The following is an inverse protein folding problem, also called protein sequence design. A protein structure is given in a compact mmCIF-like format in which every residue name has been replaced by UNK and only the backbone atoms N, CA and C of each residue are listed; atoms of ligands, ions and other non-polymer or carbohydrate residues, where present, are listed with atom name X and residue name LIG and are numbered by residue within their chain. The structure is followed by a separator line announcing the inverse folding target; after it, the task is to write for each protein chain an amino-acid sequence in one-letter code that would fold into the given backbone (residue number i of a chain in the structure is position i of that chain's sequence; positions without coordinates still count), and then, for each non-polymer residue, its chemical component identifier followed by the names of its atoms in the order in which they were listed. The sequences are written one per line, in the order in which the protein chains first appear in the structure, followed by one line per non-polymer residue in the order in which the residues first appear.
data_IF_722931274198
#
_entry.id   IF_722931274198
#
_cell.length_a   1.000
_cell.length_b   1.000
_cell.length_c   1.000
_cell.angle_alpha   90.00
_cell.angle_beta   90.00
_cell.angle_gamma   90.00
#
_symmetry.space_group_name_H-M   'P 1'
#
loop_
_entity.id
_entity.type
_entity.pdbx_description
1 polymer ?
#
# COMPACT_ATOMS: atom_id res chain seq x y z
N UNK A 1 28.58 -7.13 20.02
CA UNK A 1 27.80 -6.58 19.15
C UNK A 1 28.25 -6.84 17.79
N UNK A 2 27.63 -7.76 16.68
CA UNK A 2 28.74 -7.99 15.62
C UNK A 2 27.19 -7.73 14.28
N UNK A 3 28.30 -6.90 13.25
CA UNK A 3 27.35 -6.76 12.14
C UNK A 3 26.56 -7.91 11.13
N UNK A 4 25.43 -7.69 10.71
CA UNK A 4 24.90 -8.51 9.46
C UNK A 4 25.74 -9.43 8.87
N UNK A 5 26.68 -8.75 8.39
CA UNK A 5 28.05 -9.04 7.57
C UNK A 5 28.51 -10.32 8.20
N UNK A 6 29.00 -10.16 9.46
CA UNK A 6 29.57 -11.05 10.76
C UNK A 6 28.93 -12.18 11.07
N UNK A 7 27.45 -11.68 11.29
CA UNK A 7 26.69 -12.88 11.53
C UNK A 7 26.23 -13.55 10.04
N UNK A 8 26.10 -13.47 9.32
CA UNK A 8 25.64 -14.20 7.94
C UNK A 8 26.65 -14.67 7.39
N UNK A 9 28.17 -14.63 7.68
CA UNK A 9 29.21 -15.26 7.14
C UNK A 9 29.43 -16.59 8.56
N UNK A 10 29.46 -16.34 9.61
CA UNK A 10 29.11 -17.64 10.64
C UNK A 10 27.81 -18.36 10.36
N UNK A 11 26.71 -17.83 10.05
CA UNK A 11 25.71 -18.72 9.49
C UNK A 11 25.99 -19.65 8.81
N UNK A 12 26.15 -18.59 7.40
CA UNK A 12 26.22 -19.56 5.51
C UNK A 12 26.47 -21.21 5.54
N UNK A 13 27.70 -21.49 6.21
CA UNK A 13 27.94 -22.82 6.57
C UNK A 13 26.99 -24.07 7.15
N UNK A 14 26.28 -23.25 7.77
CA UNK A 14 25.58 -24.32 8.48
C UNK A 14 24.01 -23.95 7.32
N UNK A 15 23.64 -23.41 6.64
CA UNK A 15 22.53 -22.87 5.53
C UNK A 15 22.86 -24.10 4.27
N UNK A 16 23.41 -24.87 4.10
CA UNK A 16 23.85 -25.95 2.81
C UNK A 16 22.59 -26.49 2.73
N UNK A 17 22.05 -26.61 3.81
CA UNK A 17 20.94 -28.15 4.28
C UNK A 17 19.41 -27.34 4.27
N UNK A 18 19.52 -26.12 4.08
CA UNK A 18 18.34 -25.87 4.77
C UNK A 18 17.14 -25.33 3.77
N UNK A 19 15.86 -25.35 4.18
CA UNK A 19 14.85 -25.95 3.13
C UNK A 19 14.82 -24.40 2.19
N UNK A 20 14.53 -24.42 1.39
CA UNK A 20 14.19 -23.50 0.39
C UNK A 20 12.81 -22.80 0.48
N UNK A 21 12.36 -21.99 0.87
CA UNK A 21 10.94 -21.21 1.13
C UNK A 21 10.79 -20.27 -0.35
N UNK A 22 9.85 -20.61 -1.22
CA UNK A 22 9.55 -19.64 -2.35
C UNK A 22 8.08 -18.72 -1.61
N UNK A 23 8.10 -17.94 -1.61
CA UNK A 23 6.50 -16.85 -1.36
C UNK A 23 6.64 -16.15 -0.36
N UNK A 24 5.51 -14.96 -0.25
CA UNK A 24 5.55 -14.20 1.02
C UNK A 24 6.05 -14.84 2.07
N UNK A 25 6.92 -14.34 3.29
CA UNK A 25 6.53 -14.34 4.18
C UNK A 25 5.77 -13.33 5.39
N UNK A 26 4.44 -13.18 4.89
CA UNK A 26 3.98 -12.52 6.23
C UNK A 26 3.87 -13.03 7.22
N UNK A 27 3.65 -12.23 8.14
CA UNK A 27 3.47 -11.90 9.21
C UNK A 27 1.91 -12.23 10.12
N UNK A 28 1.91 -12.39 10.93
CA UNK A 28 0.59 -12.25 11.48
C UNK A 28 -0.38 -11.08 11.64
N UNK A 29 0.49 -10.49 11.49
CA UNK A 29 -0.57 -8.42 11.13
C UNK A 29 -1.32 -8.14 10.16
N UNK A 30 -1.12 -9.53 8.81
CA UNK A 30 -1.73 -9.69 7.91
C UNK A 30 -2.96 -9.76 8.29
N UNK A 31 -3.64 -10.19 8.94
CA UNK A 31 -5.11 -10.40 9.64
C UNK A 31 -5.25 -9.09 9.96
N UNK A 32 -4.99 -8.30 10.04
CA UNK A 32 -5.59 -6.44 10.28
C UNK A 32 -6.52 -6.05 9.25
N UNK A 33 -6.22 -6.71 7.87
CA UNK A 33 -6.96 -6.26 6.57
C UNK A 33 -8.23 -6.21 6.93
N UNK A 34 -9.00 -7.37 7.81
CA UNK A 34 -10.31 -7.56 8.12
C UNK A 34 -10.54 -6.47 9.30
N UNK A 35 -10.21 -5.81 9.63
CA UNK A 35 -10.14 -4.61 10.42
C UNK A 35 -11.05 -3.47 10.02
N UNK A 36 -10.51 -3.09 8.49
CA UNK A 36 -11.22 -1.93 8.03
C UNK A 36 -11.73 -2.28 6.38
N UNK A 37 -12.15 -2.71 6.41
CA UNK A 37 -12.76 -3.77 4.89
C UNK A 37 -12.85 -2.58 4.03
N UNK A 38 -13.27 -1.30 4.43
CA UNK A 38 -13.51 -0.20 3.66
C UNK A 38 -12.43 0.81 3.04
N UNK A 39 -11.51 0.91 4.42
CA UNK A 39 -10.58 1.23 3.91
C UNK A 39 -9.58 0.50 2.93
N UNK A 40 -9.71 -0.74 2.92
CA UNK A 40 -8.88 -1.59 1.97
C UNK A 40 -9.23 -1.80 0.39
N UNK A 41 -10.57 -1.00 0.60
CA UNK A 41 -11.01 -1.50 -0.91
C UNK A 41 -10.76 -0.10 -1.31
N UNK A 42 -10.84 0.48 -0.82
CA UNK A 42 -10.08 2.13 -1.50
C UNK A 42 -9.07 1.77 -1.69
N UNK A 43 -7.96 1.30 -0.83
CA UNK A 43 -6.65 1.28 -0.77
C UNK A 43 -6.05 0.58 -2.16
N UNK A 44 -6.91 -0.68 -2.52
CA UNK A 44 -7.10 -1.86 -3.99
C UNK A 44 -7.79 -1.03 -4.99
N UNK A 45 -8.44 -0.34 -4.72
CA UNK A 45 -8.94 0.63 -6.34
C UNK A 45 -7.85 1.68 -6.60
N UNK A 46 -7.51 2.36 -5.33
CA UNK A 46 -6.39 3.32 -5.86
C UNK A 46 -5.28 2.75 -6.32
N UNK A 47 -4.23 1.44 -5.76
CA UNK A 47 -3.89 0.65 -6.28
C UNK A 47 -3.98 0.34 -8.05
N UNK A 48 -4.79 -0.05 -8.24
CA UNK A 48 -5.58 -0.64 -9.47
C UNK A 48 -5.03 0.43 -10.62
N UNK A 49 -6.06 1.65 -9.98
CA UNK A 49 -6.10 3.00 -11.02
C UNK A 49 -4.74 3.39 -11.16
N UNK A 50 -3.98 3.20 -10.02
CA UNK A 50 -2.16 3.92 -10.33
C UNK A 50 -1.65 2.69 -11.30
N UNK A 51 -1.70 1.82 -10.87
CA UNK A 51 -0.94 0.70 -12.17
C UNK A 51 -1.42 0.78 -13.39
N UNK A 52 -2.97 1.06 -13.75
CA UNK A 52 -3.46 1.40 -15.19
C UNK A 52 -2.89 3.01 -15.34
N UNK A 53 -2.94 3.80 -14.76
CA UNK A 53 -2.12 4.83 -15.22
C UNK A 53 -0.59 5.13 -15.80
N UNK A 54 -0.33 4.24 -14.70
CA UNK A 54 1.50 3.73 -15.35
C UNK A 54 1.26 3.21 -16.99
N UNK A 55 0.48 2.05 -16.88
CA UNK A 55 0.36 1.06 -18.05
C UNK A 55 0.06 2.19 -19.41
N UNK A 56 -1.24 3.41 -19.27
CA UNK A 56 -2.05 4.14 -20.28
C UNK A 56 -1.24 5.13 -20.49
N UNK A 57 -0.10 5.13 -19.39
CA UNK A 57 1.17 6.92 -19.92
C UNK A 57 2.13 6.45 -19.12
N UNK A 58 3.20 6.10 -20.13
CA UNK A 58 4.37 5.68 -19.58
C UNK A 58 4.98 7.13 -19.11
N UNK A 59 4.65 8.38 -19.57
CA UNK A 59 5.15 9.40 -19.23
C UNK A 59 4.36 10.34 -17.85
N UNK A 60 3.65 9.76 -17.30
CA UNK A 60 2.29 10.32 -16.27
C UNK A 60 3.17 10.55 -14.93
N UNK A 61 4.20 10.23 -14.72
CA UNK A 61 4.59 10.81 -13.30
C UNK A 61 5.73 11.98 -13.76
N UNK A 62 6.19 12.51 -15.01
CA UNK A 62 6.57 13.73 -15.67
C UNK A 62 5.43 15.07 -15.70
N UNK A 63 4.39 14.05 -16.45
CA UNK A 63 3.04 15.22 -16.67
C UNK A 63 2.34 15.31 -15.18
N UNK A 64 2.06 15.00 -14.30
CA UNK A 64 1.51 14.97 -13.25
C UNK A 64 1.91 14.75 -11.78
N UNK A 65 3.44 15.28 -11.63
CA UNK A 65 4.16 14.95 -10.96
C UNK A 65 3.77 14.94 -9.03
N UNK A 66 2.46 15.50 -9.21
CA UNK A 66 2.12 15.65 -7.48
C UNK A 66 1.28 14.77 -7.48
N UNK A 67 0.26 14.67 -8.33
CA UNK A 67 -1.11 13.71 -7.84
C UNK A 67 -0.14 12.52 -8.39
N UNK A 68 1.00 11.79 -9.07
CA UNK A 68 1.75 10.80 -8.81
C UNK A 68 2.22 10.48 -7.80
N UNK A 69 3.20 11.56 -7.28
CA UNK A 69 3.89 11.31 -5.96
C UNK A 69 2.79 11.22 -4.74
N UNK A 70 1.44 11.69 -4.78
CA UNK A 70 0.84 12.28 -3.96
C UNK A 70 -0.35 10.48 -3.67
N UNK A 71 -0.43 9.99 -4.87
CA UNK A 71 -0.89 8.49 -5.20
C UNK A 71 -0.29 7.80 -4.49
N UNK A 72 1.24 7.42 -4.75
CA UNK A 72 2.73 6.75 -4.20
C UNK A 72 2.64 6.69 -2.96
N UNK A 73 3.11 8.15 -2.50
CA UNK A 73 3.40 8.36 -0.71
C UNK A 73 2.53 7.57 -0.54
N UNK A 74 0.84 7.86 -0.25
CA UNK A 74 -0.76 7.73 0.34
C UNK A 74 -0.65 6.29 -0.08
N UNK A 75 -0.45 5.53 -0.93
CA UNK A 75 -0.39 3.97 -1.18
C UNK A 75 1.02 3.44 -0.06
N UNK A 76 2.10 3.50 -0.11
CA UNK A 76 3.15 3.31 0.89
C UNK A 76 2.10 3.34 2.32
N UNK A 77 2.18 4.78 2.44
CA UNK A 77 1.65 5.15 4.31
C UNK A 77 0.65 3.89 4.51
N UNK A 78 -0.51 4.24 3.90
CA UNK A 78 -1.54 2.81 3.97
C UNK A 78 -0.67 1.57 4.49
N UNK A 79 -0.22 1.21 3.44
CA UNK A 79 0.56 -0.36 3.19
C UNK A 79 1.60 -0.56 4.30
N UNK A 80 1.95 0.73 4.28
CA UNK A 80 3.04 0.41 5.64
C UNK A 80 2.53 -0.41 7.08
N UNK A 81 3.01 -1.21 7.42
CA UNK A 81 3.03 -2.08 8.71
C UNK A 81 2.00 -2.13 9.45
N UNK A 82 0.50 -1.77 9.80
CA UNK A 82 -0.79 -2.25 9.70
C UNK A 82 -1.82 -1.54 9.55
N UNK A 83 -2.69 -2.45 9.09
CA UNK A 83 -4.08 -1.77 8.20
C UNK A 83 -5.36 -0.79 9.77
N UNK A 84 -4.89 -1.09 10.98
CA UNK A 84 -5.69 -0.32 11.90
C UNK A 84 -4.89 -0.13 12.94
N UNK A 85 -5.20 -0.01 14.24
CA UNK A 85 -4.98 -0.16 15.71
C UNK A 85 -4.97 -1.85 15.78
N UNK A 86 -4.08 -2.54 16.74
CA UNK A 86 -4.37 -3.54 17.82
C UNK A 86 -5.61 -3.36 18.55
N UNK A 87 -6.12 -2.46 18.60
CA UNK A 87 -7.14 -2.53 19.59
C UNK A 87 -9.06 -1.99 18.91
N UNK A 88 -8.39 -1.62 17.70
CA UNK A 88 -10.09 -1.55 16.18
C UNK A 88 -10.68 -2.49 16.74
N UNK A 89 -10.18 -3.54 17.09
CA UNK A 89 -11.55 -4.92 17.01
C UNK A 89 -11.78 -5.06 18.81
N UNK A 90 -11.31 -4.86 19.52
CA UNK A 90 -11.31 -4.82 20.82
C UNK A 90 -12.04 -4.06 21.63
N UNK A 91 -11.72 -2.75 21.57
CA UNK A 91 -12.38 -1.45 21.70
C UNK A 91 -12.51 -0.19 20.78
N UNK A 92 -13.38 -0.52 19.74
CA UNK A 92 -13.49 0.56 18.54
C UNK A 92 -13.69 2.15 18.77
N UNK A 93 -14.55 2.00 20.03
CA UNK A 93 -15.18 3.62 20.58
C UNK A 93 -13.54 4.09 21.20
N UNK A 94 -12.64 3.63 21.70
CA UNK A 94 -11.53 4.55 22.44
C UNK A 94 -11.51 5.54 21.58
N UNK A 95 -11.31 6.81 21.92
CA UNK A 95 -10.76 8.08 21.73
C UNK A 95 -9.38 8.13 20.52
N UNK A 96 -8.48 7.03 21.23
CA UNK A 96 -7.06 7.54 20.47
C UNK A 96 -7.55 6.58 19.40
N UNK A 97 -8.17 5.34 19.46
CA UNK A 97 -8.53 4.08 18.29
C UNK A 97 -9.50 4.77 17.28
N UNK A 98 -10.21 5.64 17.30
CA UNK A 98 -10.86 6.65 16.58
C UNK A 98 -9.85 7.38 15.46
N UNK A 99 -9.09 8.15 16.39
CA UNK A 99 -8.12 8.88 16.11
C UNK A 99 -7.24 8.21 15.03
N UNK A 100 -6.97 7.33 15.23
CA UNK A 100 -5.62 6.74 14.58
C UNK A 100 -6.24 5.69 13.57
N UNK A 101 -7.31 4.78 13.63
CA UNK A 101 -8.01 4.45 12.37
C UNK A 101 -8.55 5.67 11.50
N UNK A 102 -9.04 7.21 11.81
CA UNK A 102 -9.28 8.09 10.79
C UNK A 102 -7.88 8.44 10.30
N UNK A 103 -6.99 8.39 10.91
CA UNK A 103 -5.22 9.05 10.33
C UNK A 103 -5.05 7.88 8.82
N UNK A 104 -5.09 6.70 9.31
CA UNK A 104 -4.37 5.41 8.49
C UNK A 104 -5.94 5.19 7.36
N UNK A 105 -7.13 5.32 7.58
CA UNK A 105 -8.10 5.23 6.83
C UNK A 105 -7.59 6.73 5.68
N UNK A 106 -7.65 7.51 6.01
CA UNK A 106 -7.06 8.99 5.24
C UNK A 106 -6.54 8.89 4.17
N UNK A 107 -5.30 7.82 4.45
CA UNK A 107 -4.15 7.20 3.72
C UNK A 107 -4.51 6.93 1.64
N UNK A 108 -5.40 5.90 2.39
CA UNK A 108 -6.24 4.87 1.54
C UNK A 108 -7.32 6.13 0.66
N UNK A 109 -7.92 6.65 1.34
CA UNK A 109 -8.69 8.22 0.60
C UNK A 109 -8.25 8.87 -0.20
N UNK A 110 -7.14 9.29 0.56
CA UNK A 110 -6.27 10.25 -0.34
C UNK A 110 -5.35 9.44 -1.66
N UNK A 111 -4.62 8.43 -1.93
CA UNK A 111 -4.28 7.81 -2.75
C UNK A 111 -5.98 7.24 -3.67
N UNK A 112 -6.95 6.81 -3.17
CA UNK A 112 -7.96 6.80 -4.43
C UNK A 112 -8.23 8.12 -5.09
N UNK A 113 -8.71 8.94 -3.94
CA UNK A 113 -8.69 10.54 -4.83
C UNK A 113 -7.40 11.13 -6.20
N UNK A 114 -6.46 11.06 -6.03
CA UNK A 114 -5.28 11.22 -6.51
C UNK A 114 -4.77 10.42 -7.34
N UNK A 115 -4.95 8.89 -7.91
CA UNK A 115 -5.44 7.80 -8.58
C UNK A 115 -6.15 8.35 -9.82
N UNK A 116 -7.62 8.50 -8.89
CA UNK A 116 -8.70 9.56 -9.92
C UNK A 116 -8.70 9.99 -10.44
N UNK A 117 -7.76 11.06 -10.37
CA UNK A 117 -7.96 12.43 -10.61
C UNK A 117 -6.95 12.03 -11.87
N UNK A 118 -5.38 11.43 -11.90
CA UNK A 118 -4.60 10.81 -12.77
C UNK A 118 -5.71 10.24 -13.73
N UNK A 119 -6.05 9.10 -13.72
CA UNK A 119 -6.88 8.36 -14.47
C UNK A 119 -7.82 9.24 -15.07
N UNK A 120 -8.53 9.95 -14.70
CA UNK A 120 -9.61 11.12 -15.38
C UNK A 120 -9.14 12.19 -15.90
N UNK A 121 -7.52 12.68 -16.03
CA UNK A 121 -6.64 13.08 -17.00
C UNK A 121 -6.51 12.46 -17.93
N UNK A 122 -5.90 11.24 -18.07
CA UNK A 122 -5.49 10.55 -19.19
C UNK A 122 -6.76 10.48 -19.87
N UNK A 123 -8.06 9.86 -19.22
CA UNK A 123 -9.29 9.63 -20.48
C UNK A 123 -10.07 11.24 -20.92
N UNK A 124 -9.63 12.33 -20.85
CA UNK A 124 -9.69 13.23 -21.11
C UNK A 124 -9.12 13.75 -21.97
N UNK A 125 -7.78 13.23 -22.07
CA UNK A 125 -6.55 13.53 -23.32
C UNK A 125 -6.39 12.34 -24.19
N UNK A 126 -7.16 11.13 -24.08
CA UNK A 126 -7.10 10.22 -24.64
C UNK A 126 -8.41 9.55 -25.46
N UNK A 127 -9.50 10.65 -24.82
CA UNK A 127 -11.09 10.00 -25.06
C UNK A 127 -11.56 8.71 -24.46
N UNK A 128 -12.61 8.29 -24.69
CA UNK A 128 -13.37 7.46 -23.96
C UNK A 128 -12.64 5.97 -23.85
N UNK A 129 -11.23 5.59 -23.10
CA UNK A 129 -10.56 4.70 -22.95
C UNK A 129 -11.73 4.09 -22.25
N UNK A 130 -12.56 4.43 -21.05
CA UNK A 130 -13.41 3.53 -19.96
C UNK A 130 -14.49 2.95 -20.24
N UNK A 131 -14.84 2.86 -21.62
CA UNK A 131 -15.71 1.96 -21.74
C UNK A 131 -16.29 0.74 -21.94
N UNK A 132 -15.24 0.11 -21.13
CA UNK A 132 -15.09 -1.85 -21.20
C UNK A 132 -15.43 -1.47 -19.80
#
# INVERSE_FOLDING_TARGET
MVSLQELYAAIRPKLEDAPVYRGDLNDWWANGVGSTPYAVKHYKDAQHRYQLCKRLDGEIASKYPDLYAAAQDNLMLYAEHTWGHSSTITNPYDTMVLNLDMRKNSYASKAHEAASRMLNRIAAEKGDILRY
#
